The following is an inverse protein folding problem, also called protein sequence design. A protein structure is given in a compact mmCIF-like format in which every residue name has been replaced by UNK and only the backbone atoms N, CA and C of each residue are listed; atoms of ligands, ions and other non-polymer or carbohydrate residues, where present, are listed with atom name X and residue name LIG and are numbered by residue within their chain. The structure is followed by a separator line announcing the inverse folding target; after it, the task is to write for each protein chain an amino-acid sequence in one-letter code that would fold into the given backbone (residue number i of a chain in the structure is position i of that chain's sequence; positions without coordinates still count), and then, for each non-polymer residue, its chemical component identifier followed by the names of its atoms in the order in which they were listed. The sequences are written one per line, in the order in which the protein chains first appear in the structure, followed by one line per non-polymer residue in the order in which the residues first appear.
data_IF_769690319948
#
_entry.id   IF_769690319948
#
_cell.length_a   1.000
_cell.length_b   1.000
_cell.length_c   1.000
_cell.angle_alpha   90.00
_cell.angle_beta   90.00
_cell.angle_gamma   90.00
#
_symmetry.space_group_name_H-M   'P 1'
#
loop_
_entity.id
_entity.type
_entity.pdbx_description
1 polymer ?
#
# COMPACT_ATOMS: atom_id res chain seq x y z
N UNK A 1 -1.77 9.77 -6.47
CA UNK A 1 -1.33 10.16 -7.80
C UNK A 1 -0.89 8.47 -8.61
N UNK A 2 -1.25 8.99 -10.43
CA UNK A 2 -1.49 7.86 -10.74
C UNK A 2 0.15 7.95 -11.36
N UNK A 3 0.94 6.46 -11.35
CA UNK A 3 1.89 5.95 -12.15
C UNK A 3 1.49 5.78 -13.64
N UNK A 4 2.54 5.53 -14.48
CA UNK A 4 2.16 4.83 -15.29
C UNK A 4 2.27 3.17 -15.59
N UNK A 5 1.79 2.39 -16.27
CA UNK A 5 2.10 0.71 -16.09
C UNK A 5 3.34 0.36 -15.84
N UNK A 6 4.43 0.68 -17.22
CA UNK A 6 5.15 0.41 -17.13
C UNK A 6 6.55 0.30 -15.55
N UNK A 7 6.08 1.65 -15.21
CA UNK A 7 6.87 2.02 -13.92
C UNK A 7 5.94 1.20 -12.62
N UNK A 8 4.73 0.98 -12.88
CA UNK A 8 3.99 -0.14 -12.10
C UNK A 8 5.08 -1.48 -11.79
N UNK A 9 5.09 -1.84 -12.67
CA UNK A 9 5.44 -3.02 -12.75
C UNK A 9 6.88 -3.22 -12.34
N UNK A 10 7.77 -2.59 -12.82
CA UNK A 10 9.04 -2.41 -12.48
C UNK A 10 9.15 -2.43 -10.22
N UNK A 11 8.62 -1.04 -10.22
CA UNK A 11 8.13 -0.90 -8.42
C UNK A 11 7.53 -2.04 -8.21
N UNK A 12 6.52 -2.88 -8.54
CA UNK A 12 6.09 -3.85 -7.55
C UNK A 12 7.24 -5.25 -7.40
N UNK A 13 8.08 -5.21 -8.71
CA UNK A 13 9.34 -6.28 -9.00
C UNK A 13 10.35 -5.46 -7.80
N UNK A 14 10.70 -4.31 -7.37
CA UNK A 14 11.68 -3.52 -6.38
C UNK A 14 10.74 -4.09 -5.06
N UNK A 15 9.67 -3.81 -4.81
CA UNK A 15 8.92 -4.15 -3.95
C UNK A 15 8.97 -5.36 -3.43
N UNK A 16 9.21 -6.62 -4.02
CA UNK A 16 9.47 -7.66 -3.79
C UNK A 16 9.91 -7.84 -3.20
N UNK A 17 11.62 -7.50 -3.55
CA UNK A 17 12.87 -7.31 -3.39
C UNK A 17 13.26 -6.83 -1.92
N UNK A 18 12.67 -5.57 -1.94
CA UNK A 18 12.82 -4.65 -0.62
C UNK A 18 12.20 -5.68 0.69
N UNK A 19 10.61 -6.32 0.27
CA UNK A 19 10.27 -6.75 1.59
C UNK A 19 10.57 -8.25 1.59
N UNK A 20 11.34 -8.80 1.31
CA UNK A 20 12.18 -9.86 1.33
C UNK A 20 13.82 -9.42 1.95
N UNK A 21 14.19 -8.31 1.54
CA UNK A 21 15.12 -7.63 2.06
C UNK A 21 14.92 -7.26 3.78
N UNK A 22 13.75 -6.51 4.09
CA UNK A 22 13.43 -6.73 5.20
C UNK A 22 13.41 -8.03 6.50
N UNK A 23 12.40 -8.84 5.46
CA UNK A 23 12.37 -10.31 6.16
C UNK A 23 13.89 -10.86 6.65
N UNK A 24 14.81 -10.80 5.78
CA UNK A 24 15.75 -11.09 6.30
C UNK A 24 17.23 -9.97 6.91
N UNK A 25 16.46 -9.03 7.70
CA UNK A 25 17.34 -8.02 8.62
C UNK A 25 16.83 -8.38 9.80
N UNK A 26 18.04 -7.83 10.78
CA UNK A 26 18.25 -7.70 11.86
C UNK A 26 17.36 -6.70 12.68
N UNK A 27 16.09 -6.15 11.92
CA UNK A 27 15.02 -4.75 12.23
C UNK A 27 14.45 -5.84 13.64
N UNK A 28 14.40 -4.42 14.74
CA UNK A 28 13.31 -5.06 15.60
C UNK A 28 12.01 -5.19 15.17
N UNK A 29 10.74 -6.40 15.00
CA UNK A 29 9.63 -6.75 15.06
C UNK A 29 8.77 -5.69 14.49
N UNK A 30 8.80 -4.62 15.36
CA UNK A 30 7.72 -3.42 15.14
C UNK A 30 8.43 -2.53 13.81
N UNK A 31 9.32 -1.99 13.96
CA UNK A 31 9.86 -1.47 12.53
C UNK A 31 9.86 -2.56 11.03
N UNK A 32 10.47 -3.70 11.44
CA UNK A 32 10.08 -3.85 10.25
C UNK A 32 8.50 -4.24 9.75
N UNK A 33 7.64 -4.37 10.77
CA UNK A 33 5.81 -4.16 10.42
C UNK A 33 5.48 -3.42 9.62
N UNK A 34 6.10 -1.58 10.29
CA UNK A 34 5.99 -0.25 9.83
C UNK A 34 7.00 0.23 8.42
N UNK A 35 7.88 -0.82 7.84
CA UNK A 35 8.62 -0.41 6.96
C UNK A 35 7.29 -1.33 5.80
N UNK A 36 7.01 -2.26 6.07
CA UNK A 36 6.36 -3.53 5.34
C UNK A 36 5.09 -2.69 4.55
N UNK A 37 4.17 -2.15 6.00
CA UNK A 37 3.01 -1.49 5.74
C UNK A 37 3.42 -0.04 4.94
N UNK A 38 4.52 0.55 4.91
CA UNK A 38 4.77 2.01 4.36
C UNK A 38 4.88 1.75 3.01
N UNK A 39 5.81 1.21 2.79
CA UNK A 39 6.04 0.78 1.39
C UNK A 39 5.16 -0.14 0.70
N UNK A 40 4.11 -0.90 1.09
CA UNK A 40 2.61 -1.48 0.29
C UNK A 40 2.01 -0.20 0.09
N UNK A 41 1.16 0.49 1.12
CA UNK A 41 0.46 1.78 1.19
C UNK A 41 1.00 3.19 -0.18
N UNK A 42 2.76 3.11 0.04
CA UNK A 42 2.77 3.30 -1.00
C UNK A 42 2.63 3.38 -2.57
N UNK A 43 3.02 2.56 -2.88
CA UNK A 43 2.95 1.36 -4.18
C UNK A 43 1.10 1.50 -4.33
N UNK A 44 0.06 1.34 -3.47
CA UNK A 44 -1.04 1.21 -3.99
C UNK A 44 -1.64 2.56 -3.96
N UNK A 45 -0.83 3.71 -3.39
CA UNK A 45 -1.38 4.85 -3.32
C UNK A 45 -0.98 5.66 -5.29
N UNK A 46 0.32 5.08 -5.22
CA UNK A 46 0.53 5.42 -6.86
C UNK A 46 -0.08 4.44 -7.88
N UNK A 47 -0.18 3.10 -7.64
CA UNK A 47 -1.41 2.69 -8.28
C UNK A 47 -2.37 3.36 -8.56
N UNK A 48 -3.26 3.74 -7.94
CA UNK A 48 -4.47 4.40 -7.85
C UNK A 48 -6.07 4.01 -6.73
N UNK A 49 -5.04 2.90 -6.20
CA UNK A 49 -6.17 1.43 -5.27
C UNK A 49 -6.64 2.27 -3.83
N UNK A 50 -6.05 3.34 -3.80
CA UNK A 50 -5.65 4.44 -2.21
C UNK A 50 -5.17 5.53 -2.42
N UNK A 51 -5.88 6.62 -1.74
CA UNK A 51 -5.54 7.95 -1.13
C UNK A 51 -5.64 7.97 0.03
N UNK A 52 -4.51 8.66 0.45
CA UNK A 52 -4.04 8.98 2.13
C UNK A 52 -4.95 10.17 2.37
N UNK A 53 -5.34 9.69 3.54
CA UNK A 53 -5.94 10.36 3.91
C UNK A 53 -7.40 10.82 3.54
N UNK A 54 -8.06 9.77 3.08
CA UNK A 54 -9.19 9.58 2.58
C UNK A 54 -10.20 8.67 3.35
N UNK A 55 -10.72 8.98 3.62
CA UNK A 55 -11.80 8.57 5.37
C UNK A 55 -12.55 8.01 4.11
N UNK A 56 -13.16 6.93 4.31
CA UNK A 56 -14.17 6.28 3.32
C UNK A 56 -15.32 6.42 3.71
N UNK A 57 -15.76 7.89 2.98
CA UNK A 57 -17.17 8.25 3.16
C UNK A 57 -17.83 6.75 3.29
N UNK A 58 -18.72 6.23 4.51
CA UNK A 58 -19.60 5.42 4.41
C UNK A 58 -20.65 5.77 3.79
N UNK A 59 -21.16 4.95 2.29
CA UNK A 59 -22.49 5.10 1.51
C UNK A 59 -23.10 5.16 2.52
N UNK A 60 -24.01 6.11 2.83
CA UNK A 60 -25.59 5.99 3.81
C UNK A 60 -26.47 5.91 2.91
N UNK A 61 -26.20 5.02 1.70
CA UNK A 61 -27.64 4.26 0.62
C UNK A 61 -27.82 2.89 0.96
N UNK A 62 -26.89 2.24 1.59
CA UNK A 62 -27.42 1.01 2.44
C UNK A 62 -28.30 1.14 4.06
N UNK A 63 -28.99 1.76 4.11
CA UNK A 63 -30.33 1.59 4.99
C UNK A 63 -31.59 2.42 5.07
N UNK A 64 -31.82 2.42 3.27
CA UNK A 64 -33.45 2.64 2.77
C UNK A 64 -34.43 1.98 2.19
N UNK A 65 -33.90 0.55 2.90
CA UNK A 65 -34.52 -0.31 2.25
C UNK A 65 -34.78 -1.50 3.35
N UNK A 66 -35.72 -1.43 4.57
CA UNK A 66 -35.96 -2.32 5.82
C UNK A 66 -37.21 -1.38 5.87
#
# INVERSE_FOLDING_TARGET
MKTESIYLEEINRLLAGYLKEIEQSDLKPLSAQVYQVQSKNFVRWINGEFIPGEVKKKNLKDKSDK
#
